data_IF_527885798497
#
_entry.id   IF_527885798497
#
_cell.length_a   1.000
_cell.length_b   1.000
_cell.length_c   1.000
_cell.angle_alpha   90.00
_cell.angle_beta   90.00
_cell.angle_gamma   90.00
#
_symmetry.space_group_name_H-M   'P 1'
#
loop_
_entity.id
_entity.type
_entity.pdbx_description
1 polymer ?
#
# COMPACT_ATOMS: atom_id res chain seq x y z
N UNK A 1 -18.98 -6.27 -12.19
CA UNK A 1 -18.10 -6.47 -11.60
C UNK A 1 -17.82 -6.20 -10.34
N UNK A 2 -17.72 -6.45 -9.19
CA UNK A 2 -17.46 -5.70 -7.44
C UNK A 2 -16.17 -5.66 -7.35
N UNK A 3 -15.95 -4.07 -6.94
CA UNK A 3 -14.50 -4.22 -6.20
C UNK A 3 -14.54 -4.13 -4.93
N UNK A 4 -13.32 -4.17 -4.27
CA UNK A 4 -13.17 -4.13 -3.00
C UNK A 4 -12.46 -2.90 -2.70
N UNK A 5 -13.77 -1.43 -1.74
CA UNK A 5 -13.39 -0.39 -1.24
C UNK A 5 -12.09 -0.49 -0.69
N UNK A 6 -11.96 1.01 -0.41
CA UNK A 6 -10.73 1.06 0.62
C UNK A 6 -11.10 0.59 2.46
N UNK A 7 -9.92 0.42 3.15
CA UNK A 7 -11.00 0.21 4.51
C UNK A 7 -10.71 1.47 5.32
N UNK A 8 -11.12 1.64 6.39
CA UNK A 8 -11.07 2.56 7.27
C UNK A 8 -9.64 3.17 7.60
N UNK A 9 -8.88 3.02 7.01
CA UNK A 9 -7.43 3.91 6.71
C UNK A 9 -7.16 4.37 5.47
N UNK A 10 -7.67 3.89 4.53
CA UNK A 10 -7.77 4.28 3.14
C UNK A 10 -8.66 5.34 2.77
N UNK A 11 -9.81 4.91 3.56
CA UNK A 11 -11.05 6.11 3.16
C UNK A 11 -12.15 5.82 2.32
N UNK A 12 -13.03 6.00 1.62
CA UNK A 12 -14.13 5.56 0.35
C UNK A 12 -13.68 6.05 -0.85
N UNK A 13 -12.63 6.80 -1.17
CA UNK A 13 -12.29 7.52 -2.44
C UNK A 13 -10.87 6.06 -2.79
N UNK A 14 -11.23 5.25 -2.57
CA UNK A 14 -9.97 4.29 -3.14
C UNK A 14 -10.74 2.82 -3.67
N UNK A 15 -10.48 2.15 -4.70
CA UNK A 15 -10.51 0.86 -4.96
C UNK A 15 -9.09 0.24 -4.86
N UNK A 16 -9.36 -1.01 -4.24
CA UNK A 16 -8.32 -2.19 -3.55
C UNK A 16 -8.24 -3.00 -4.75
N UNK A 17 -7.13 -3.32 -5.20
CA UNK A 17 -6.84 -4.82 -5.37
C UNK A 17 -6.16 -5.51 -4.46
N UNK A 18 -6.13 -6.89 -4.26
CA UNK A 18 -5.92 -7.90 -3.05
C UNK A 18 -5.32 -9.32 -3.70
N UNK A 19 -4.27 -9.34 -3.40
CA UNK A 19 -4.10 -10.72 -3.88
C UNK A 19 -3.38 -11.85 -2.42
N UNK A 20 -3.76 -12.52 -2.24
CA UNK A 20 -3.64 -13.93 -1.35
C UNK A 20 -2.07 -13.78 -0.53
N UNK A 21 -1.68 -12.99 0.47
CA UNK A 21 -0.34 -13.30 0.27
C UNK A 21 0.85 -14.31 0.65
N UNK A 22 0.36 -15.51 0.58
CA UNK A 22 1.21 -17.25 0.45
C UNK A 22 1.59 -16.76 -1.19
N UNK A 23 1.05 -17.30 -1.70
CA UNK A 23 1.73 -17.37 -3.47
C UNK A 23 1.91 -15.79 -4.32
N UNK A 24 1.90 -15.13 -3.44
CA UNK A 24 2.71 -13.43 -3.97
C UNK A 24 3.22 -12.66 -3.15
N UNK A 25 4.10 -13.53 -1.80
CA UNK A 25 4.81 -13.47 -1.57
C UNK A 25 6.02 -14.24 -1.77
N UNK A 26 7.57 -13.92 -1.09
CA UNK A 26 8.23 -15.25 -1.15
C UNK A 26 8.23 -15.74 -0.42
N UNK A 27 8.52 -16.94 -0.05
CA UNK A 27 8.34 -18.03 1.00
C UNK A 27 9.67 -17.89 1.84
N UNK A 28 11.03 -17.18 1.78
CA UNK A 28 11.65 -16.75 2.34
C UNK A 28 11.50 -15.53 3.06
N UNK A 29 10.05 -14.88 3.12
CA UNK A 29 9.92 -13.74 3.94
C UNK A 29 9.87 -13.95 5.50
N UNK A 30 10.87 -13.24 6.14
CA UNK A 30 11.30 -13.46 7.56
C UNK A 30 10.00 -12.87 8.32
N UNK A 31 8.93 -12.70 8.03
CA UNK A 31 7.92 -12.06 8.44
C UNK A 31 6.38 -12.84 8.33
N UNK A 32 6.41 -13.56 7.24
CA UNK A 32 5.76 -14.81 6.75
C UNK A 32 5.35 -15.81 7.72
N UNK A 33 4.52 -16.01 8.61
CA UNK A 33 4.21 -17.13 9.91
C UNK A 33 4.33 -16.19 10.89
N UNK A 34 5.65 -15.08 11.05
CA UNK A 34 6.00 -14.30 12.23
C UNK A 34 6.23 -12.72 12.18
N UNK A 35 4.87 -12.54 12.31
CA UNK A 35 4.45 -10.98 12.55
C UNK A 35 3.51 -10.41 11.51
N UNK A 36 3.79 -10.65 9.96
CA UNK A 36 3.31 -10.03 9.03
C UNK A 36 2.03 -9.65 8.81
N UNK A 37 1.95 -8.92 9.07
CA UNK A 37 0.49 -7.70 9.17
C UNK A 37 -0.33 -8.19 8.39
N UNK A 38 0.21 -8.46 7.03
CA UNK A 38 -0.83 -8.64 5.62
C UNK A 38 -1.49 -9.96 5.95
N UNK A 39 -0.66 -10.97 6.50
CA UNK A 39 -1.17 -12.34 6.80
C UNK A 39 -2.09 -12.29 8.13
N UNK A 40 -1.94 -11.56 9.39
CA UNK A 40 -2.28 -11.33 10.41
C UNK A 40 -3.83 -10.86 10.04
N UNK A 41 -3.85 -9.71 9.13
CA UNK A 41 -5.01 -9.57 8.23
C UNK A 41 -5.84 -10.58 7.54
N UNK A 42 -5.19 -11.42 7.12
CA UNK A 42 -6.32 -12.21 6.42
C UNK A 42 -6.37 -13.16 7.62
N UNK A 43 -5.54 -13.91 8.10
CA UNK A 43 -6.03 -14.87 9.50
C UNK A 43 -7.62 -14.33 10.18
N UNK A 44 -7.27 -12.93 10.42
CA UNK A 44 -8.44 -11.99 11.50
C UNK A 44 -9.67 -12.54 10.56
N UNK A 45 -9.44 -11.77 9.15
CA UNK A 45 -10.79 -12.14 8.31
C UNK A 45 -11.37 -13.96 7.75
N UNK A 46 -11.23 -14.60 8.53
CA UNK A 46 -11.96 -16.19 8.16
C UNK A 46 -13.15 -15.91 7.42
N UNK A 47 -14.22 -15.34 7.63
CA UNK A 47 -14.98 -15.32 6.79
C UNK A 47 -14.77 -13.98 5.57
N UNK A 48 -14.14 -13.38 5.84
CA UNK A 48 -14.25 -12.75 4.25
C UNK A 48 -13.09 -13.87 2.96
N UNK A 49 -12.40 -14.87 3.62
CA UNK A 49 -11.70 -16.06 2.63
C UNK A 49 -13.30 -16.85 2.39
N UNK A 50 -14.22 -16.44 3.17
CA UNK A 50 -15.29 -17.71 2.50
C UNK A 50 -16.58 -16.86 1.63
N UNK A 51 -16.09 -15.18 2.00
CA UNK A 51 -16.90 -14.93 0.75
C UNK A 51 -16.48 -14.12 -0.89
N UNK A 52 -14.86 -14.69 -0.52
CA UNK A 52 -14.36 -14.80 -1.87
C UNK A 52 -13.09 -13.19 -1.40
N UNK A 53 -11.64 -13.57 -1.57
CA UNK A 53 -10.93 -12.37 -2.08
C UNK A 53 -11.28 -11.47 -2.78
N UNK A 54 -12.25 -10.69 -2.91
CA UNK A 54 -12.72 -9.53 -3.47
C UNK A 54 -11.68 -8.78 -4.48
N UNK A 55 -10.57 -9.00 -5.35
CA UNK A 55 -10.28 -8.59 -6.15
C UNK A 55 -9.05 -9.15 -6.75
N UNK A 56 -8.52 -10.76 -6.35
CA UNK A 56 -7.34 -11.27 -7.38
C UNK A 56 -7.81 -10.84 -9.10
N UNK A 57 -7.51 -9.51 -9.83
CA UNK A 57 -7.59 -9.18 -10.98
C UNK A 57 -6.07 -9.32 -11.36
N UNK A 58 -6.16 -10.15 -12.25
CA UNK A 58 -4.90 -10.24 -13.07
C UNK A 58 -4.77 -10.33 -14.23
N UNK A 59 -6.30 -10.61 -14.94
CA UNK A 59 -6.42 -10.10 -16.23
C UNK A 59 -6.71 -8.66 -16.64
N UNK A 60 -5.53 -8.20 -18.17
CA UNK A 60 -6.06 -7.36 -18.52
C UNK A 60 -7.02 -6.39 -18.76
N UNK A 61 -8.24 -7.18 -19.57
CA UNK A 61 -9.24 -6.50 -19.88
C UNK A 61 -9.89 -6.07 -18.39
N UNK A 62 -10.16 -6.64 -17.41
CA UNK A 62 -10.75 -6.54 -15.82
C UNK A 62 -9.75 -6.07 -15.21
N UNK A 63 -8.48 -5.47 -15.12
CA UNK A 63 -7.58 -4.56 -14.93
C UNK A 63 -8.21 -3.47 -15.82
N UNK A 64 -8.42 -3.16 -16.92
CA UNK A 64 -8.76 -2.10 -17.82
C UNK A 64 -10.11 -1.39 -17.58
N UNK A 65 -10.99 -2.56 -16.97
CA UNK A 65 -12.33 -2.79 -16.61
C UNK A 65 -12.42 -1.54 -15.34
N UNK A 66 -11.49 -2.29 -14.54
CA UNK A 66 -11.59 -1.55 -12.71
C UNK A 66 -10.91 -0.13 -13.21
N UNK A 67 -9.94 0.30 -14.26
CA UNK A 67 -9.18 1.58 -14.11
C UNK A 67 -10.22 2.65 -14.63
N UNK A 68 -10.84 2.29 -15.71
CA UNK A 68 -11.99 3.11 -16.06
C UNK A 68 -13.11 3.44 -14.88
N UNK A 69 -13.61 1.71 -14.27
CA UNK A 69 -14.54 2.16 -12.93
C UNK A 69 -14.37 3.21 -11.89
N UNK A 70 -12.46 3.44 -11.79
CA UNK A 70 -12.38 4.39 -10.86
C UNK A 70 -12.20 5.51 -11.69
N UNK A 71 -11.98 5.72 -12.92
CA UNK A 71 -12.14 7.07 -13.20
C UNK A 71 -13.30 7.51 -13.65
N UNK A 72 -14.18 6.92 -13.66
CA UNK A 72 -15.72 6.84 -13.68
C UNK A 72 -16.50 7.89 -12.30
N UNK A 73 -15.58 7.12 -11.44
CA UNK A 73 -16.14 7.36 -9.62
C UNK A 73 -15.46 8.43 -9.48
N UNK A 74 -14.16 9.01 -9.80
CA UNK A 74 -13.45 9.89 -9.44
C UNK A 74 -12.65 9.15 -8.12
N UNK A 75 -12.25 7.97 -8.07
CA UNK A 75 -11.47 7.44 -7.12
C UNK A 75 -10.42 6.89 -7.62
N UNK A 76 -9.35 6.90 -6.55
CA UNK A 76 -7.95 6.17 -6.43
C UNK A 76 -7.96 4.94 -6.57
N UNK A 77 -6.99 4.19 -7.27
CA UNK A 77 -6.31 2.67 -6.71
C UNK A 77 -4.69 2.41 -6.05
N UNK A 78 -5.39 1.44 -4.81
CA UNK A 78 -4.16 1.10 -4.64
C UNK A 78 -4.13 -0.21 -4.70
N UNK A 79 -3.12 -0.73 -5.06
CA UNK A 79 -2.84 -2.17 -5.54
C UNK A 79 -2.13 -2.67 -4.53
N UNK A 80 -2.29 -3.81 -4.00
CA UNK A 80 -1.64 -4.70 -3.10
C UNK A 80 -1.80 -4.18 -1.92
N UNK A 81 -3.01 -4.02 -1.46
CA UNK A 81 -3.53 -3.93 0.34
C UNK A 81 -3.00 -5.24 0.68
N UNK A 82 -2.72 -6.45 0.21
CA UNK A 82 -2.49 -7.54 0.80
C UNK A 82 -1.76 -8.51 -0.33
N UNK A 83 -1.27 -9.15 -0.06
CA UNK A 83 -0.08 -10.19 -1.53
C UNK A 83 1.01 -9.28 -2.05
N UNK A 84 1.70 -9.49 -3.26
CA UNK A 84 2.10 -8.40 -4.06
C UNK A 84 2.51 -9.17 -5.33
N UNK A 85 3.27 -8.43 -6.16
CA UNK A 85 3.96 -9.00 -7.77
C UNK A 85 4.23 -10.36 -7.82
N UNK A 86 4.55 -10.82 -6.93
CA UNK A 86 5.43 -12.61 -6.97
C UNK A 86 3.40 -13.64 -7.23
N UNK A 87 4.09 -14.33 -7.93
CA UNK A 87 3.61 -15.93 -8.25
C UNK A 87 4.35 -16.75 -8.09
N UNK A 88 4.25 -18.04 -6.89
CA UNK A 88 5.04 -18.64 -6.80
C UNK A 88 6.61 -18.51 -6.37
N UNK A 89 6.90 -17.35 -5.52
CA UNK A 89 7.86 -16.81 -5.02
C UNK A 89 9.18 -16.33 -6.58
N UNK A 90 8.46 -16.37 -7.95
CA UNK A 90 8.77 -15.52 -8.97
C UNK A 90 8.09 -14.27 -9.49
N UNK A 91 8.45 -13.52 -9.94
CA UNK A 91 8.17 -11.99 -10.63
C UNK A 91 6.82 -12.73 -11.39
N UNK A 92 5.76 -12.22 -11.12
CA UNK A 92 4.37 -12.44 -12.03
C UNK A 92 4.41 -11.28 -12.95
N UNK A 93 5.31 -11.23 -13.87
CA UNK A 93 5.57 -10.73 -15.00
C UNK A 93 4.42 -10.75 -16.29
N UNK A 94 3.48 -11.33 -16.38
CA UNK A 94 2.23 -11.54 -17.18
C UNK A 94 1.27 -9.91 -16.54
N UNK A 95 1.27 -10.58 -14.88
CA UNK A 95 0.39 -9.64 -14.44
C UNK A 95 0.86 -7.82 -14.70
N UNK A 96 2.37 -7.70 -14.55
CA UNK A 96 2.70 -6.76 -14.54
C UNK A 96 2.58 -6.07 -15.80
N UNK A 97 2.69 -6.73 -16.79
CA UNK A 97 2.31 -6.63 -18.32
C UNK A 97 1.33 -6.22 -18.37
N UNK A 98 0.02 -7.09 -18.30
CA UNK A 98 -1.42 -6.94 -17.82
C UNK A 98 -1.73 -5.13 -17.28
N UNK A 99 -1.31 -4.73 -16.37
CA UNK A 99 -1.27 -3.70 -15.90
C UNK A 99 -0.85 -2.77 -16.70
N UNK A 100 0.68 -2.58 -17.38
CA UNK A 100 0.77 -1.93 -18.24
C UNK A 100 0.31 -1.74 -19.17
N UNK A 101 -0.65 -2.73 -19.95
CA UNK A 101 -0.99 -2.91 -21.36
C UNK A 101 -2.51 -2.21 -20.72
N UNK A 102 -3.36 -2.17 -19.92
CA UNK A 102 -4.35 -1.87 -19.76
C UNK A 102 -4.26 0.24 -19.22
N UNK A 103 -3.29 0.53 -18.77
CA UNK A 103 -2.66 2.25 -18.77
C UNK A 103 -2.75 2.14 -20.36
N UNK A 104 -1.31 1.64 -20.74
CA UNK A 104 -1.39 2.13 -22.29
C UNK A 104 -2.72 2.36 -23.49
N UNK A 105 -3.46 1.04 -23.08
CA UNK A 105 -4.80 1.16 -23.90
C UNK A 105 -5.73 2.68 -23.38
N UNK A 106 -5.86 3.21 -22.25
CA UNK A 106 -6.74 4.09 -21.91
C UNK A 106 -5.82 5.60 -22.00
N UNK A 107 -4.45 5.27 -22.03
CA UNK A 107 -3.74 6.73 -22.33
C UNK A 107 -3.31 7.06 -24.38
N UNK A 108 -3.75 5.64 -25.02
CA UNK A 108 -4.01 5.57 -26.13
C UNK A 108 -5.18 6.45 -26.74
N UNK A 109 -6.33 5.92 -25.80
CA UNK A 109 -8.03 6.46 -26.18
C UNK A 109 -8.02 8.09 -25.46
N UNK A 110 -6.98 8.56 -25.58
CA UNK A 110 -6.73 10.16 -24.80
C UNK A 110 -7.39 10.17 -23.44
N UNK A 111 -7.60 9.13 -22.74
CA UNK A 111 -8.07 9.00 -21.03
C UNK A 111 -6.72 9.15 -20.15
N UNK A 112 -7.47 10.27 -19.36
CA UNK A 112 -6.09 10.29 -18.01
C UNK A 112 -6.79 9.23 -16.62
N UNK A 113 -5.32 8.47 -16.74
CA UNK A 113 -4.90 7.73 -15.67
C UNK A 113 -5.73 8.33 -14.00
N UNK A 114 -6.32 7.58 -13.30
CA UNK A 114 -6.64 7.84 -12.09
C UNK A 114 -5.35 7.87 -11.01
N UNK A 115 -4.95 8.33 -9.73
CA UNK A 115 -4.11 8.12 -9.10
C UNK A 115 -3.89 7.02 -8.52
N UNK A 116 -3.05 6.43 -8.78
CA UNK A 116 -2.37 4.41 -8.71
C UNK A 116 -1.59 4.64 -7.39
N UNK A 117 -1.25 3.73 -6.80
CA UNK A 117 0.19 3.61 -5.73
C UNK A 117 -0.25 2.13 -5.33
N UNK A 118 1.23 2.09 -4.79
CA UNK A 118 1.43 0.25 -4.11
C UNK A 118 2.61 0.90 -3.10
N UNK A 119 2.84 -0.31 -2.12
CA UNK A 119 3.60 -1.10 -1.75
C UNK A 119 4.33 -2.43 -1.58
N UNK A 120 5.77 -2.51 -2.59
CA UNK A 120 6.25 -3.69 -2.10
C UNK A 120 7.53 -4.03 -1.74
N UNK A 121 7.33 -5.17 -1.35
CA UNK A 121 8.78 -5.72 -1.03
C UNK A 121 9.26 -6.50 -1.63
N UNK A 122 9.21 -6.58 -2.98
CA UNK A 122 9.81 -7.34 -4.25
C UNK A 122 10.82 -5.96 -4.95
N UNK A 123 11.98 -6.23 -4.61
CA UNK A 123 12.69 -5.34 -5.28
C UNK A 123 13.93 -5.43 -6.39
N UNK A 124 12.71 -5.39 -6.99
CA UNK A 124 12.96 -5.97 -9.01
C UNK A 124 12.66 -4.57 -9.72
N UNK A 125 13.64 -4.52 -10.26
CA UNK A 125 14.22 -3.16 -11.49
C UNK A 125 12.85 -2.96 -12.52
N UNK A 126 12.11 -4.04 -12.52
CA UNK A 126 11.44 -4.49 -13.63
C UNK A 126 10.06 -3.49 -13.29
N UNK A 127 9.75 -4.31 -11.62
CA UNK A 127 8.24 -3.38 -11.41
C UNK A 127 8.77 -1.47 -11.41
N UNK A 128 9.87 -1.01 -11.39
CA UNK A 128 10.20 -0.03 -10.90
C UNK A 128 10.06 0.59 -12.63
N UNK A 129 10.63 0.17 -13.34
CA UNK A 129 11.01 0.57 -14.75
C UNK A 129 9.66 0.54 -15.23
N UNK A 130 8.50 -0.17 -15.39
CA UNK A 130 7.22 -0.62 -15.98
C UNK A 130 6.10 -0.05 -15.11
N UNK A 131 6.19 0.52 -14.08
CA UNK A 131 5.31 0.92 -13.30
C UNK A 131 5.12 2.31 -12.81
N UNK A 132 6.17 2.77 -12.58
CA UNK A 132 6.48 4.12 -11.99
C UNK A 132 6.17 5.36 -12.99
N UNK A 133 5.80 4.71 -14.33
CA UNK A 133 5.25 5.82 -14.71
C UNK A 133 3.74 5.82 -14.80
N UNK A 134 3.33 5.10 -14.27
CA UNK A 134 1.43 5.06 -14.21
C UNK A 134 0.84 5.11 -12.85
N UNK A 135 1.83 5.19 -11.98
CA UNK A 135 1.74 5.15 -10.26
C UNK A 135 2.83 5.34 -9.64
N UNK A 136 2.36 5.47 -7.99
CA UNK A 136 3.51 6.20 -7.10
C UNK A 136 3.85 4.52 -6.40
N UNK A 137 4.87 3.86 -7.04
CA UNK A 137 5.32 3.05 -6.37
C UNK A 137 6.48 3.02 -5.34
N UNK A 138 6.20 2.48 -3.67
CA UNK A 138 6.89 2.76 -2.90
C UNK A 138 7.44 1.21 -2.70
N UNK A 139 9.07 1.50 -1.82
CA UNK A 139 9.52 0.11 -1.16
C UNK A 139 8.90 0.09 -0.33
N UNK A 140 8.75 -0.88 0.31
CA UNK A 140 7.93 -1.50 2.01
C UNK A 140 9.57 -1.67 2.31
N UNK A 141 10.10 -1.26 3.34
CA UNK A 141 11.42 -1.61 3.97
C UNK A 141 11.06 -1.49 5.53
N UNK A 142 11.90 -2.53 6.04
CA UNK A 142 11.88 -3.06 7.54
C UNK A 142 13.73 -2.39 8.16
N UNK A 143 14.38 -2.42 7.37
CA UNK A 143 15.76 -2.43 7.85
C UNK A 143 16.85 -1.40 6.39
N UNK A 144 18.38 -0.75 7.09
CA UNK A 144 18.69 -0.29 6.08
C UNK A 144 18.91 -0.90 4.65
N UNK A 145 19.10 -2.47 5.00
CA UNK A 145 19.59 -3.58 4.01
C UNK A 145 18.49 -3.08 2.78
N UNK A 146 17.28 -3.26 3.64
CA UNK A 146 16.17 -3.37 2.62
C UNK A 146 16.28 -1.96 1.78
N UNK A 147 15.54 -0.52 1.98
CA UNK A 147 16.48 0.52 1.86
C UNK A 147 17.80 0.20 0.46
N UNK A 148 18.82 0.04 1.16
CA UNK A 148 19.98 -0.29 -0.23
C UNK A 148 19.39 -0.94 -0.95
N UNK A 149 18.64 -2.43 -0.76
CA UNK A 149 18.59 -3.17 -1.91
C UNK A 149 17.28 -2.55 -2.88
N UNK A 150 16.33 -1.98 -1.96
CA UNK A 150 15.09 -1.50 -2.90
C UNK A 150 15.47 0.35 -3.40
N UNK A 151 16.98 0.91 -3.52
CA UNK A 151 17.43 2.12 -3.89
C UNK A 151 18.30 1.30 -5.21
N UNK A 152 19.09 0.01 -4.90
CA UNK A 152 19.89 -0.53 -6.32
C UNK A 152 18.67 -0.92 -7.51
N UNK A 153 17.24 -1.50 -7.12
CA UNK A 153 16.36 -1.86 -7.50
C UNK A 153 16.00 -0.52 -8.30
N UNK A 154 16.34 0.80 -8.44
CA UNK A 154 15.60 2.42 -8.95
C UNK A 154 13.94 2.83 -7.92
N UNK A 155 13.67 1.75 -6.85
CA UNK A 155 12.49 2.96 -6.45
C UNK A 155 13.15 3.83 -5.81
N UNK A 156 12.43 5.54 -5.95
CA UNK A 156 12.31 6.35 -5.37
C UNK A 156 11.54 6.78 -3.94
N UNK A 157 11.13 6.15 -3.57
CA UNK A 157 9.76 6.21 -2.57
C UNK A 157 10.28 5.36 -1.53
N UNK A 158 10.18 5.27 -0.44
CA UNK A 158 10.37 3.89 1.09
C UNK A 158 9.02 4.36 2.19
N UNK A 159 8.85 3.40 2.16
CA UNK A 159 7.67 3.05 2.98
C UNK A 159 8.60 2.36 4.09
N UNK A 160 9.20 2.81 5.25
CA UNK A 160 9.45 2.51 6.20
C UNK A 160 8.76 1.85 7.44
N UNK A 161 8.83 0.84 7.93
CA UNK A 161 8.34 -0.13 8.42
C UNK A 161 8.80 -0.32 9.80
N UNK A 162 8.29 0.32 11.08
CA UNK A 162 8.88 0.06 12.28
C UNK A 162 8.63 -0.88 13.33
N UNK A 163 9.01 -2.13 12.57
CA UNK A 163 9.06 -3.38 13.27
C UNK A 163 10.29 -3.36 14.95
N UNK A 164 10.85 -3.12 14.76
CA UNK A 164 12.08 -3.25 16.21
C UNK A 164 11.77 -2.20 17.06
N UNK A 165 10.74 -1.29 16.76
CA UNK A 165 9.35 -0.15 17.99
C UNK A 165 10.89 0.99 18.26
N UNK A 166 11.39 1.29 16.97
CA UNK A 166 12.53 2.17 17.72
C UNK A 166 11.56 3.81 18.03
N UNK A 167 10.96 4.04 16.70
CA UNK A 167 10.32 5.49 16.49
C UNK A 167 8.83 5.58 17.01
N UNK A 168 8.80 4.07 17.75
CA UNK A 168 7.37 3.99 18.76
C UNK A 168 7.34 3.22 19.78
N UNK A 169 7.10 3.00 21.19
CA UNK A 169 6.34 1.62 21.57
C UNK A 169 5.08 1.35 21.22
N UNK A 170 5.09 -0.34 21.62
CA UNK A 170 3.73 -0.30 21.64
C UNK A 170 2.28 0.25 21.50
N UNK A 171 1.23 0.53 20.59
CA UNK A 171 0.36 1.36 21.53
C UNK A 171 -0.90 0.75 22.15
N UNK A 172 -0.54 1.02 23.05
CA UNK A 172 -1.40 1.18 24.72
C UNK A 172 -2.83 1.17 24.16
N UNK A 173 -3.65 0.15 25.25
CA UNK A 173 -5.09 0.37 25.42
C UNK A 173 -5.84 1.35 26.24
N UNK A 174 -6.68 1.67 25.78
CA UNK A 174 -7.74 2.93 26.43
C UNK A 174 -7.32 3.96 25.80
N UNK A 175 -8.71 5.25 25.60
CA UNK A 175 -8.44 6.21 24.69
C UNK A 175 -7.62 7.39 25.05
N UNK A 176 -7.73 7.55 26.78
CA UNK A 176 -6.75 8.75 27.06
C UNK A 176 -4.97 8.17 26.86
N UNK A 177 -4.70 6.47 26.77
CA UNK A 177 -3.44 6.31 27.11
C UNK A 177 -3.06 6.53 25.27
N UNK A 178 -4.26 6.19 24.57
CA UNK A 178 -3.47 6.34 22.72
C UNK A 178 -3.80 7.74 23.06
N UNK A 179 -4.81 8.44 23.03
CA UNK A 179 -4.16 10.10 22.74
C UNK A 179 -3.12 10.64 23.58
N UNK A 180 -2.58 10.47 24.51
CA UNK A 180 -1.04 10.56 24.98
C UNK A 180 -0.34 9.96 23.93
N UNK A 181 -0.49 8.89 23.90
CA UNK A 181 0.32 7.88 22.93
C UNK A 181 0.67 8.59 21.59
N UNK A 182 0.28 9.28 20.99
CA UNK A 182 -0.54 9.49 19.63
C UNK A 182 0.47 10.96 19.55
N UNK A 183 -0.37 11.75 20.75
CA UNK A 183 0.79 13.56 20.60
C UNK A 183 2.08 13.14 21.02
N UNK A 184 2.86 11.77 21.62
CA UNK A 184 4.54 11.84 21.61
C UNK A 184 5.15 11.22 20.15
N UNK A 185 4.27 10.92 19.43
CA UNK A 185 4.48 9.93 18.02
C UNK A 185 5.77 11.08 17.45
N UNK A 186 6.36 10.91 17.06
CA UNK A 186 7.56 11.66 15.81
C UNK A 186 6.09 12.18 14.86
N UNK A 187 6.74 13.13 14.20
CA UNK A 187 5.84 13.77 13.32
C UNK A 187 6.78 13.10 11.83
N UNK A 188 7.89 13.25 12.48
CA UNK A 188 9.19 13.19 11.33
C UNK A 188 10.40 12.60 11.86
N UNK A 189 11.02 11.17 11.12
CA UNK A 189 11.87 10.71 11.94
C UNK A 189 12.99 11.22 10.11
N UNK A 190 14.35 11.40 10.59
CA UNK A 190 15.15 11.12 9.49
C UNK A 190 16.00 9.41 9.75
N UNK A 191 16.12 8.76 8.79
CA UNK A 191 16.37 7.52 9.13
C UNK A 191 17.24 7.72 7.48
N UNK A 192 18.58 7.08 7.92
CA UNK A 192 19.56 6.86 6.87
C UNK A 192 19.60 8.00 5.58
N UNK A 193 19.69 9.28 6.43
CA UNK A 193 20.24 11.00 5.72
C UNK A 193 18.69 10.85 4.88
N UNK A 194 17.81 9.76 5.29
CA UNK A 194 16.27 10.40 4.19
C UNK A 194 15.34 11.31 5.51
N UNK A 195 13.96 11.93 4.89
CA UNK A 195 13.57 12.57 5.83
C UNK A 195 11.81 11.30 5.58
N UNK A 196 11.31 11.09 6.37
CA UNK A 196 10.51 9.95 6.71
C UNK A 196 9.25 10.74 6.98
N UNK A 197 7.49 11.15 6.55
CA UNK A 197 7.04 11.75 7.72
C UNK A 197 5.95 10.59 8.04
N UNK A 198 5.94 10.72 9.45
CA UNK A 198 4.67 9.60 9.95
C UNK A 198 3.70 9.69 9.45
N UNK A 199 3.26 8.10 9.14
CA UNK A 199 1.83 8.49 8.88
C UNK A 199 0.66 9.16 9.50
N UNK A 200 0.10 10.51 9.44
CA UNK A 200 -0.72 10.97 9.64
C UNK A 200 -2.26 9.89 9.94
N UNK A 201 -2.19 9.46 9.50
CA UNK A 201 -3.57 8.66 9.89
C UNK A 201 -2.98 7.33 11.38
N UNK A 202 -1.80 7.45 11.30
CA UNK A 202 -1.89 6.37 12.64
C UNK A 202 -1.36 7.05 14.13
N UNK A 203 -0.83 8.88 13.75
CA UNK A 203 -0.94 9.81 14.25
C UNK A 203 -2.14 10.32 14.98
N UNK A 204 -3.18 10.88 14.20
CA UNK A 204 -4.16 11.75 14.23
C UNK A 204 -5.46 10.77 14.67
N UNK A 205 -5.50 9.68 13.90
CA UNK A 205 -6.67 8.43 14.19
C UNK A 205 -7.38 8.79 12.79
N UNK A 206 -8.43 7.90 13.36
CA UNK A 206 -9.50 7.65 11.77
C UNK A 206 -10.82 8.41 12.42
N UNK A 207 -11.08 8.74 13.78
CA UNK A 207 -12.33 9.16 14.55
C UNK A 207 -13.05 10.79 13.53
N UNK A 208 -13.82 11.09 13.26
CA UNK A 208 -14.61 12.49 13.03
C UNK A 208 -13.42 13.66 13.23
N UNK A 209 -13.18 14.11 12.15
CA UNK A 209 -12.24 15.29 12.23
C UNK A 209 -10.65 14.32 11.69
N UNK A 210 -10.66 13.37 11.66
CA UNK A 210 -9.09 12.52 11.84
C UNK A 210 -8.50 12.68 10.10
N UNK A 211 -7.94 11.67 10.02
CA UNK A 211 -7.32 11.98 8.98
C UNK A 211 -7.14 10.07 7.89
N UNK A 212 -7.68 9.77 6.74
CA UNK A 212 -7.39 8.66 5.95
C UNK A 212 -6.42 9.43 4.73
N UNK A 213 -6.12 7.74 3.96
CA UNK A 213 -5.39 8.23 2.48
C UNK A 213 -6.29 9.34 1.43
N UNK A 214 -7.05 8.91 1.19
CA UNK A 214 -8.22 9.80 0.57
C UNK A 214 -9.31 9.89 0.75
N UNK A 215 -9.43 10.48 2.08
CA UNK A 215 -10.73 11.16 2.93
C UNK A 215 -11.88 10.38 3.02
N UNK A 216 -12.96 10.98 3.64
CA UNK A 216 -14.07 10.38 3.61
C UNK A 216 -15.01 11.52 3.71
N UNK A 217 -16.40 11.79 4.31
CA UNK A 217 -17.30 12.63 4.32
C UNK A 217 -16.42 13.25 6.26
N UNK A 218 -16.09 12.68 7.02
CA UNK A 218 -16.14 12.61 8.21
C UNK A 218 -14.16 12.90 8.36
N UNK A 219 -13.58 12.44 7.40
CA UNK A 219 -12.16 12.50 7.52
C UNK A 219 -11.33 13.73 6.85
N UNK A 220 -10.14 13.88 6.66
CA UNK A 220 -9.56 14.89 5.93
C UNK A 220 -8.26 13.69 5.01
N UNK A 221 -8.23 14.06 3.89
CA UNK A 221 -7.05 13.28 2.96
C UNK A 221 -6.39 13.85 3.47
N UNK A 222 -4.93 12.91 3.23
CA UNK A 222 -3.63 13.21 3.75
C UNK A 222 -3.30 13.31 2.27
N UNK A 223 -2.95 12.29 1.05
CA UNK A 223 -2.65 12.22 -0.03
C UNK A 223 -1.21 11.89 -0.34
N UNK A 224 -0.51 11.77 1.39
CA UNK A 224 0.94 11.60 1.00
C UNK A 224 1.45 10.37 -0.40
N UNK A 225 0.92 9.39 0.27
CA UNK A 225 1.29 8.01 -0.29
C UNK A 225 0.51 7.85 -2.02
N UNK A 226 -0.76 8.55 -1.98
CA UNK A 226 -1.60 8.52 -3.09
C UNK A 226 -0.61 9.31 -4.30
N UNK A 227 0.04 10.47 -3.45
CA UNK A 227 0.46 10.96 -4.67
C UNK A 227 1.82 11.59 -4.25
N UNK A 228 2.43 10.75 -3.94
CA UNK A 228 3.98 10.44 -3.90
C UNK A 228 4.79 11.76 -3.34
N UNK A 229 4.07 12.02 -2.35
CA UNK A 229 4.74 13.75 -1.62
C UNK A 229 6.04 13.38 -0.47
N UNK A 230 6.32 12.43 -0.04
CA UNK A 230 7.39 12.03 0.97
C UNK A 230 7.03 10.46 0.53
N UNK A 231 8.96 10.21 1.33
CA UNK A 231 8.55 8.62 2.52
C UNK A 231 8.06 8.94 3.52
N UNK A 232 7.28 7.72 3.90
CA UNK A 232 6.22 7.40 5.01
C UNK A 232 6.87 6.17 6.09
N UNK A 233 6.46 6.37 7.18
CA UNK A 233 7.22 6.05 7.64
C UNK A 233 5.97 5.43 8.75
N UNK A 234 5.48 3.86 8.88
CA UNK A 234 4.66 3.37 9.64
C UNK A 234 5.11 2.90 10.53
N UNK A 235 4.41 2.87 12.30
CA UNK A 235 4.99 3.05 13.36
C UNK A 235 4.34 1.74 14.12
N UNK A 236 5.11 0.44 14.41
CA UNK A 236 4.85 -0.48 14.90
C UNK A 236 4.07 -1.32 13.94
N UNK A 237 4.68 -1.49 12.71
CA UNK A 237 3.99 -2.09 11.71
C UNK A 237 4.58 -4.15 11.66
#
# INVERSE_FOLDING_TARGET
>A
MQFSKGNEKLGNGCLVVSRAVGDTCPSTCDFLHDGCYAEATENIFKNSRAVGLRNMITEKNLIRAMIVEAIKKEVSIRWHERGDFFKNGELDCEYVENIVWACESLLSEGKELPNMWVYSHIYDTRIVDQLSKYMVVYASVHNSDHKEAASNAGFKYFAWCDTDNVYSVKKPRGKAKVEAWRKALPKLAIIDNERYITCPEMRRGRQAGGVTCTGTKDSVECNLCVKGLANVLFLNH
#
